data_IF_606402286030
#
_entry.id   IF_606402286030
#
_cell.length_a   1.000
_cell.length_b   1.000
_cell.length_c   1.000
_cell.angle_alpha   90.00
_cell.angle_beta   90.00
_cell.angle_gamma   90.00
#
_symmetry.space_group_name_H-M   'P 1'
#
loop_
_entity.id
_entity.type
_entity.pdbx_description
1 polymer ?
#
# COMPACT_ATOMS: atom_id res chain seq x y z
N UNK A 1 -20.18 -6.94 43.31
CA UNK A 1 -18.54 -6.41 43.13
C UNK A 1 -18.47 -7.13 42.13
N UNK A 2 -18.40 -6.52 40.89
CA UNK A 2 -17.85 -7.41 39.85
C UNK A 2 -17.54 -5.88 38.72
N UNK A 3 -16.64 -5.89 38.01
CA UNK A 3 -16.28 -4.36 37.00
C UNK A 3 -16.74 -4.58 35.94
N UNK A 4 -17.39 -3.02 35.18
CA UNK A 4 -16.04 -2.97 33.74
C UNK A 4 -16.27 -1.53 34.01
N UNK A 5 -14.69 -1.13 33.46
CA UNK A 5 -14.86 0.43 33.08
C UNK A 5 -14.67 0.41 31.95
N UNK A 6 -16.11 1.31 31.42
CA UNK A 6 -16.75 1.64 29.88
C UNK A 6 -15.96 2.76 29.86
N UNK A 7 -15.00 2.42 29.13
CA UNK A 7 -13.64 2.90 28.57
C UNK A 7 -15.28 3.23 26.99
N UNK A 8 -15.63 4.70 26.82
CA UNK A 8 -16.67 4.71 25.86
C UNK A 8 -15.54 5.49 24.82
N UNK A 9 -15.33 4.17 23.79
CA UNK A 9 -14.70 4.73 22.55
C UNK A 9 -15.73 5.90 21.46
N UNK A 10 -15.59 6.87 22.16
CA UNK A 10 -16.14 8.04 21.29
C UNK A 10 -15.13 8.07 20.10
N UNK A 11 -15.70 7.26 19.07
CA UNK A 11 -15.36 7.27 17.77
C UNK A 11 -15.77 8.81 17.40
N UNK A 12 -15.04 10.17 17.44
CA UNK A 12 -16.14 11.60 17.10
C UNK A 12 -15.30 11.24 15.63
N UNK A 13 -16.48 10.75 14.94
CA UNK A 13 -16.87 10.64 13.83
C UNK A 13 -17.20 12.47 13.60
N UNK A 14 -16.04 13.15 13.11
CA UNK A 14 -16.26 14.70 12.65
C UNK A 14 -17.35 14.60 11.58
N UNK A 15 -18.17 15.16 12.07
CA UNK A 15 -19.89 15.06 11.30
C UNK A 15 -19.93 16.52 10.11
N UNK A 16 -18.20 16.90 9.96
CA UNK A 16 -18.16 17.78 8.75
C UNK A 16 -18.31 17.61 7.76
N UNK A 17 -19.52 15.99 7.15
CA UNK A 17 -19.98 15.39 6.43
C UNK A 17 -20.20 16.32 5.21
N UNK A 18 -19.00 16.55 4.33
CA UNK A 18 -19.94 17.52 3.16
C UNK A 18 -21.38 16.77 2.71
N UNK A 19 -22.16 17.63 2.05
CA UNK A 19 -23.48 17.15 1.99
C UNK A 19 -23.55 16.19 1.05
N UNK A 20 -24.32 15.14 1.35
CA UNK A 20 -24.44 14.24 0.41
C UNK A 20 -23.70 12.94 0.18
N UNK A 21 -22.82 12.05 1.57
CA UNK A 21 -22.79 10.84 1.48
C UNK A 21 -23.70 9.88 2.05
N UNK A 22 -23.88 9.07 1.66
CA UNK A 22 -24.88 7.72 1.78
C UNK A 22 -24.09 7.17 2.54
N UNK A 23 -24.29 6.41 3.51
CA UNK A 23 -23.71 5.44 4.44
C UNK A 23 -23.30 4.17 3.81
N UNK A 24 -24.00 3.74 2.36
CA UNK A 24 -23.92 2.75 2.02
C UNK A 24 -22.44 2.74 1.38
N UNK A 25 -21.78 3.94 0.40
CA UNK A 25 -20.95 4.59 0.36
C UNK A 25 -19.95 4.52 0.99
N UNK A 26 -20.03 5.25 2.47
CA UNK A 26 -18.75 5.56 3.03
C UNK A 26 -18.41 3.73 3.86
N UNK A 27 -19.59 2.98 4.09
CA UNK A 27 -18.65 1.66 4.48
C UNK A 27 -18.39 0.69 3.55
N UNK A 28 -18.87 0.98 1.85
CA UNK A 28 -18.29 -0.07 1.55
C UNK A 28 -16.84 0.66 0.56
N UNK A 29 -16.49 2.07 0.32
CA UNK A 29 -15.18 2.67 0.31
C UNK A 29 -14.19 2.24 1.56
N UNK A 30 -14.86 2.58 3.21
CA UNK A 30 -13.81 1.83 4.13
C UNK A 30 -13.66 0.42 3.85
N UNK A 31 -14.58 -0.82 3.38
CA UNK A 31 -14.30 -1.92 3.09
C UNK A 31 -12.94 -2.28 2.67
N UNK A 32 -13.10 -1.53 1.16
CA UNK A 32 -12.24 -1.42 -0.17
C UNK A 32 -10.98 -1.07 0.38
N UNK A 33 -10.66 0.21 1.17
CA UNK A 33 -9.47 0.72 1.61
C UNK A 33 -9.02 -0.64 2.45
N UNK A 34 -9.80 -1.28 3.26
CA UNK A 34 -9.01 -2.44 4.36
C UNK A 34 -8.99 -3.48 3.66
N UNK A 35 -9.85 -3.92 2.43
CA UNK A 35 -9.04 -4.82 1.64
C UNK A 35 -7.85 -4.79 0.95
N UNK A 36 -7.78 -3.82 0.46
CA UNK A 36 -6.39 -3.27 -0.28
C UNK A 36 -5.08 -3.17 0.27
N UNK A 37 -5.45 -2.37 1.66
CA UNK A 37 -4.63 -2.56 2.63
C UNK A 37 -3.82 -3.79 3.32
N UNK A 38 -4.82 -4.72 2.97
CA UNK A 38 -4.50 -6.19 3.30
C UNK A 38 -3.78 -7.01 2.32
N UNK A 39 -4.09 -6.60 1.05
CA UNK A 39 -3.31 -7.24 0.50
C UNK A 39 -2.16 -7.38 0.28
N UNK A 40 -1.58 -8.36 0.05
CA UNK A 40 0.36 -8.57 0.15
C UNK A 40 0.58 -7.53 -1.15
N UNK A 41 1.92 -7.14 -0.80
CA UNK A 41 2.53 -6.16 -1.99
C UNK A 41 2.22 -4.65 -1.24
N UNK A 42 1.00 -4.56 -0.83
CA UNK A 42 0.52 -2.66 -0.27
C UNK A 42 1.50 -2.34 0.72
N UNK A 43 2.36 -2.87 1.41
CA UNK A 43 2.88 -2.58 2.61
C UNK A 43 3.53 -0.98 2.47
N UNK A 44 4.06 -0.71 0.78
CA UNK A 44 4.57 0.46 0.98
C UNK A 44 3.93 1.28 -0.16
N UNK A 45 2.47 1.08 -0.40
CA UNK A 45 1.45 1.86 -1.08
C UNK A 45 0.92 2.80 -0.37
N UNK A 46 0.33 3.70 -0.48
CA UNK A 46 -0.71 4.60 0.09
C UNK A 46 -1.77 4.85 -1.02
N UNK A 47 -2.61 3.96 -0.85
CA UNK A 47 -4.28 3.85 -1.66
C UNK A 47 -5.63 4.50 -0.99
N UNK A 48 -5.83 5.81 -1.77
CA UNK A 48 -7.32 6.24 -0.87
C UNK A 48 -8.22 5.94 -1.87
N UNK A 49 -9.57 5.06 -1.19
CA UNK A 49 -10.59 5.06 -1.77
C UNK A 49 -11.79 5.89 -1.80
N UNK A 50 -12.33 6.80 -2.78
CA UNK A 50 -13.33 7.47 -2.49
C UNK A 50 -14.55 7.11 -3.68
N UNK A 51 -15.93 7.41 -3.59
CA UNK A 51 -16.91 6.91 -4.15
C UNK A 51 -16.96 8.30 -4.71
N UNK A 52 -17.98 8.74 -6.00
CA UNK A 52 -18.28 9.58 -6.73
C UNK A 52 -18.80 9.74 -7.80
N UNK A 53 -20.26 10.34 -8.01
CA UNK A 53 -20.97 10.25 -9.20
C UNK A 53 -21.38 8.35 -9.64
N UNK A 54 -21.59 7.72 -7.91
CA UNK A 54 -21.66 5.92 -8.34
C UNK A 54 -20.52 5.14 -8.92
N UNK A 55 -19.57 5.87 -9.20
CA UNK A 55 -18.48 5.31 -9.66
C UNK A 55 -17.34 5.55 -8.31
N UNK A 56 -16.42 3.79 -8.20
CA UNK A 56 -15.40 4.10 -7.22
C UNK A 56 -13.95 4.83 -7.52
N UNK A 57 -13.57 5.53 -7.04
CA UNK A 57 -12.26 6.58 -7.64
C UNK A 57 -10.91 5.59 -6.71
N UNK A 58 -9.93 4.88 -7.05
CA UNK A 58 -8.83 4.87 -6.23
C UNK A 58 -7.62 5.96 -6.52
N UNK A 59 -7.23 6.18 -5.73
CA UNK A 59 -6.14 7.36 -5.62
C UNK A 59 -4.98 7.12 -4.93
N UNK A 60 -3.98 7.51 -5.43
CA UNK A 60 -3.06 7.42 -4.61
C UNK A 60 -1.56 7.20 -4.95
N UNK A 61 -0.36 6.12 -4.19
CA UNK A 61 1.22 6.08 -4.49
C UNK A 61 1.41 3.98 -4.56
N UNK A 62 1.71 3.55 -5.53
CA UNK A 62 1.30 1.99 -5.38
C UNK A 62 3.28 2.23 -5.43
N UNK A 63 3.85 0.80 -5.35
CA UNK A 63 5.39 0.91 -5.74
C UNK A 63 5.71 -0.18 -7.07
N UNK A 64 4.63 -1.18 -6.72
CA UNK A 64 4.70 -1.71 -8.40
C UNK A 64 3.44 -1.92 -9.07
N UNK A 65 3.42 -2.11 -10.59
CA UNK A 65 2.46 -2.65 -11.07
C UNK A 65 1.65 -3.85 -10.70
N UNK A 66 1.87 -4.89 -10.09
CA UNK A 66 1.44 -6.17 -9.26
C UNK A 66 0.24 -5.39 -8.43
N UNK A 67 0.88 -4.21 -7.46
CA UNK A 67 -0.22 -3.91 -6.57
C UNK A 67 -0.74 -2.63 -7.19
N UNK A 68 -0.60 -2.08 -8.07
CA UNK A 68 -1.73 -1.41 -9.20
C UNK A 68 -2.73 -2.59 -9.50
N UNK A 69 -2.90 -3.68 -10.01
CA UNK A 69 -3.30 -4.74 -10.64
C UNK A 69 -4.19 -5.13 -9.93
N UNK A 70 -3.85 -5.81 -8.77
CA UNK A 70 -4.59 -6.13 -7.68
C UNK A 70 -5.20 -5.33 -6.96
N UNK A 71 -5.43 -3.52 -6.62
CA UNK A 71 -5.92 -2.68 -5.91
C UNK A 71 -6.94 -2.75 -7.35
N UNK A 72 -6.74 -3.19 -8.15
CA UNK A 72 -8.04 -2.47 -9.38
C UNK A 72 -8.77 -3.89 -9.66
N UNK A 73 -8.18 -4.80 -9.43
CA UNK A 73 -9.28 -6.28 -9.38
C UNK A 73 -10.13 -6.38 -7.86
N UNK A 74 -9.24 -5.80 -6.68
CA UNK A 74 -10.45 -5.91 -5.43
C UNK A 74 -11.28 -5.30 -5.32
N UNK A 75 -10.98 -3.65 -5.81
CA UNK A 75 -11.92 -3.14 -6.19
C UNK A 75 -13.30 -3.47 -7.30
N UNK A 76 -13.03 -4.06 -8.59
CA UNK A 76 -13.88 -4.33 -9.52
C UNK A 76 -14.31 -5.46 -8.68
N UNK A 77 -14.30 -6.70 -8.15
CA UNK A 77 -14.79 -7.73 -7.90
C UNK A 77 -15.78 -7.24 -6.46
N UNK A 78 -15.63 -5.86 -5.76
CA UNK A 78 -16.54 -5.54 -4.68
C UNK A 78 -17.08 -4.68 -5.22
N UNK A 79 -17.39 -3.50 -5.63
CA UNK A 79 -17.94 -2.43 -6.21
C UNK A 79 -19.17 -2.66 -7.06
N UNK A 80 -18.71 -3.71 -8.32
CA UNK A 80 -20.00 -3.65 -9.39
C UNK A 80 -20.00 -2.72 -9.92
N UNK A 81 -19.65 -1.82 -10.03
CA UNK A 81 -19.72 -0.41 -10.28
C UNK A 81 -18.37 0.14 -11.30
N UNK A 82 -18.58 1.26 -12.40
CA UNK A 82 -17.09 1.79 -12.87
C UNK A 82 -16.26 1.73 -11.80
N UNK A 83 -14.87 1.61 -12.21
CA UNK A 83 -13.89 1.89 -11.49
C UNK A 83 -13.13 2.93 -12.12
N UNK A 84 -12.42 4.07 -11.99
CA UNK A 84 -11.31 4.96 -12.06
C UNK A 84 -10.40 4.75 -11.08
N UNK A 85 -9.34 4.41 -11.59
CA UNK A 85 -8.43 4.20 -11.03
C UNK A 85 -7.03 5.35 -11.41
N UNK A 86 -6.96 6.49 -10.77
CA UNK A 86 -5.58 6.92 -11.00
C UNK A 86 -4.57 6.96 -9.40
N UNK A 87 -3.53 5.72 -9.75
CA UNK A 87 -2.69 5.30 -8.83
C UNK A 87 -0.61 5.63 -9.24
N UNK A 88 -0.32 6.91 -9.10
CA UNK A 88 0.90 6.62 -9.51
C UNK A 88 1.92 6.02 -9.21
N UNK A 89 2.70 5.22 -9.86
CA UNK A 89 3.56 3.98 -9.36
C UNK A 89 4.89 4.55 -9.24
N UNK A 90 5.41 4.84 -7.93
CA UNK A 90 6.52 4.96 -7.22
C UNK A 90 7.69 4.16 -7.19
N UNK A 91 8.14 3.49 -8.52
CA UNK A 91 9.42 2.85 -8.45
C UNK A 91 10.78 3.52 -7.50
N UNK A 92 10.09 3.06 -6.23
CA UNK A 92 12.10 3.81 -5.87
C UNK A 92 12.93 2.89 -6.50
N UNK A 93 14.21 3.65 -6.75
CA UNK A 93 15.06 2.75 -6.95
C UNK A 93 15.29 2.28 -6.09
N UNK A 94 15.14 0.89 -6.19
CA UNK A 94 15.68 -0.42 -5.69
C UNK A 94 17.62 -0.38 -6.01
N UNK A 95 18.49 0.60 -4.85
CA UNK A 95 19.70 0.29 -5.09
C UNK A 95 20.13 -1.09 -4.79
N UNK A 96 19.87 -1.92 -5.39
CA UNK A 96 20.68 -3.31 -5.64
C UNK A 96 22.01 -2.91 -5.27
N UNK A 97 22.32 -2.79 -4.29
CA UNK A 97 23.76 -3.18 -3.79
C UNK A 97 24.15 -4.42 -4.42
N UNK A 98 24.61 -4.72 -5.38
CA UNK A 98 25.22 -5.62 -5.82
C UNK A 98 26.18 -5.77 -4.90
N UNK A 99 25.96 -6.75 -4.55
CA UNK A 99 26.88 -7.59 -3.44
C UNK A 99 27.96 -8.58 -4.78
N UNK A 100 28.71 -7.87 -6.15
CA UNK A 100 29.61 -8.64 -6.49
C UNK A 100 30.89 -7.85 -5.92
N UNK A 101 31.21 -8.88 -4.77
CA UNK A 101 32.88 -9.39 -4.59
C UNK A 101 33.74 -8.33 -4.91
N UNK A 102 34.54 -7.53 -4.27
CA UNK A 102 35.72 -7.08 -4.04
C UNK A 102 36.74 -8.84 -3.87
N UNK A 103 37.28 -9.37 -5.07
CA UNK A 103 37.86 -10.39 -5.30
C UNK A 103 39.32 -9.58 -4.30
N UNK A 104 39.31 -10.06 -2.90
CA UNK A 104 40.62 -10.34 -2.48
C UNK A 104 41.51 -11.31 -2.94
N UNK A 105 42.05 -11.21 -4.15
CA UNK A 105 43.51 -12.04 -4.96
C UNK A 105 44.62 -11.63 -3.91
N UNK A 106 45.17 -12.42 -3.08
CA UNK A 106 45.86 -12.91 -2.15
C UNK A 106 47.23 -13.88 -2.96
N UNK A 107 48.03 -12.67 -4.12
CA UNK A 107 48.94 -13.38 -4.73
C UNK A 107 50.21 -12.93 -4.16
N UNK A 108 50.78 -14.19 -2.86
CA UNK A 108 51.98 -14.16 -2.38
C UNK A 108 52.84 -14.36 -3.28
N UNK A 109 53.56 -13.59 -4.21
CA UNK A 109 54.63 -13.82 -4.48
C UNK A 109 55.90 -13.24 -4.27
N UNK A 110 56.70 -14.37 -3.17
CA UNK A 110 57.70 -13.82 -2.67
C UNK A 110 58.90 -15.09 -3.20
N UNK A 111 58.98 -15.52 -4.43
CA UNK A 111 60.21 -15.86 -4.91
C UNK A 111 60.97 -15.28 -4.26
N UNK A 112 62.31 -15.57 -3.22
CA UNK A 112 63.27 -15.35 -3.02
C UNK A 112 64.39 -16.38 -3.74
N UNK A 113 64.94 -15.71 -4.86
CA UNK A 113 66.12 -16.17 -5.01
C UNK A 113 67.07 -14.74 -5.29
N UNK A 114 68.35 -15.31 -4.37
CA UNK A 114 69.32 -14.95 -4.10
C UNK A 114 69.69 -15.32 -2.85
N UNK A 115 70.90 -16.07 -2.42
CA UNK A 115 71.97 -16.15 -3.22
C UNK A 115 73.17 -17.26 -3.36
#
# INVERSE_FOLDING_TARGET
MFRAGGFTMMLSWDANTAPGCNPQEISLCAALQALIAYADGQENSSISVSSSDGCIVLTGEVETLSAFERAVIIAECFASRPIIADLAIRQRPSIRLDAASPRLHLANNNRSDKQ
#
